data_IF_923808620536
#
_entry.id   IF_923808620536
#
_cell.length_a   1.000
_cell.length_b   1.000
_cell.length_c   1.000
_cell.angle_alpha   90.00
_cell.angle_beta   90.00
_cell.angle_gamma   90.00
#
_symmetry.space_group_name_H-M   'P 1'
#
loop_
_entity.id
_entity.type
_entity.pdbx_description
1 polymer ?
#
# COMPACT_ATOMS: atom_id res chain seq x y z
N UNK A 1 2.54 46.25 7.30
CA UNK A 1 1.49 46.08 6.25
C UNK A 1 0.99 44.30 6.03
N UNK A 2 -0.48 44.51 6.59
CA UNK A 2 -1.35 43.60 6.69
C UNK A 2 -1.58 42.90 4.66
N UNK A 3 -0.99 41.94 4.49
CA UNK A 3 -1.56 40.87 3.91
C UNK A 3 -3.11 39.89 4.11
N UNK A 4 -3.82 40.58 3.68
CA UNK A 4 -5.42 40.15 4.20
C UNK A 4 -5.68 38.98 2.73
N UNK A 5 -5.32 38.09 3.13
CA UNK A 5 -5.57 37.17 2.10
C UNK A 5 -7.06 36.69 2.06
N UNK A 6 -8.07 36.92 1.63
CA UNK A 6 -9.34 36.89 1.56
C UNK A 6 -9.66 35.09 1.93
N UNK A 7 -10.85 35.45 2.27
CA UNK A 7 -11.04 33.86 2.89
C UNK A 7 -12.08 33.29 1.85
N UNK A 8 -12.51 33.88 0.75
CA UNK A 8 -12.97 33.63 -0.73
C UNK A 8 -12.26 32.70 -1.37
N UNK A 9 -10.87 33.17 -1.28
CA UNK A 9 -9.50 32.06 -2.01
C UNK A 9 -9.41 30.74 -1.20
N UNK A 10 -9.19 30.49 -0.41
CA UNK A 10 -8.97 29.48 0.96
C UNK A 10 -10.44 28.22 0.45
N UNK A 11 -11.35 28.81 0.21
CA UNK A 11 -12.78 28.01 -0.34
C UNK A 11 -12.45 27.41 -1.55
N UNK A 12 -12.22 28.28 -2.59
CA UNK A 12 -12.13 27.72 -3.93
C UNK A 12 -10.60 26.98 -3.99
N UNK A 13 -9.74 27.26 -3.84
CA UNK A 13 -8.30 26.33 -3.37
C UNK A 13 -8.59 24.97 -2.79
N UNK A 14 -9.70 24.63 -1.76
CA UNK A 14 -9.63 23.61 -0.90
C UNK A 14 -10.61 22.88 -1.87
N UNK A 15 -11.88 23.49 -2.61
CA UNK A 15 -12.73 22.77 -3.56
C UNK A 15 -11.91 22.51 -5.00
N UNK A 16 -10.73 22.99 -5.48
CA UNK A 16 -9.63 22.59 -6.54
C UNK A 16 -9.36 21.64 -6.67
N UNK A 17 -8.81 21.26 -5.11
CA UNK A 17 -7.50 20.27 -4.77
C UNK A 17 -8.53 18.69 -4.55
N UNK A 18 -9.71 19.18 -3.57
CA UNK A 18 -10.78 17.69 -3.61
C UNK A 18 -11.36 16.94 -5.13
N UNK A 19 -11.85 18.10 -6.09
CA UNK A 19 -11.85 18.16 -7.40
C UNK A 19 -10.40 17.27 -8.03
N UNK A 20 -9.46 17.70 -7.92
CA UNK A 20 -8.37 16.80 -8.52
C UNK A 20 -7.84 15.51 -8.16
N UNK A 21 -8.37 14.96 -6.71
CA UNK A 21 -8.46 13.81 -6.64
C UNK A 21 -9.20 12.82 -7.05
N UNK A 22 -10.14 13.29 -7.63
CA UNK A 22 -10.97 11.57 -7.88
C UNK A 22 -10.92 11.42 -9.14
N UNK A 23 -9.79 12.14 -10.07
CA UNK A 23 -9.61 11.27 -11.38
C UNK A 23 -8.27 10.65 -10.94
N UNK A 24 -8.24 9.49 -10.79
CA UNK A 24 -6.95 8.48 -10.70
C UNK A 24 -6.74 8.01 -12.53
N UNK A 25 -5.80 8.50 -13.46
CA UNK A 25 -5.42 7.49 -14.67
C UNK A 25 -4.09 6.77 -13.87
N UNK A 26 -4.63 5.73 -13.88
CA UNK A 26 -3.21 4.49 -13.64
C UNK A 26 -2.03 4.39 -14.64
N UNK A 27 -1.25 5.30 -15.28
CA UNK A 27 0.29 5.24 -15.60
C UNK A 27 1.32 5.76 -14.83
N UNK A 28 1.95 4.35 -14.79
CA UNK A 28 3.31 4.52 -14.16
C UNK A 28 4.72 5.51 -14.90
N UNK A 29 4.57 6.93 -15.23
CA UNK A 29 5.54 7.08 -15.80
C UNK A 29 6.71 7.68 -15.16
N UNK A 30 7.91 7.96 -15.44
CA UNK A 30 9.33 8.35 -14.70
C UNK A 30 9.33 9.50 -14.59
N UNK A 31 8.08 10.64 -14.20
CA UNK A 31 8.67 11.70 -14.17
C UNK A 31 7.59 12.50 -12.62
N UNK A 32 6.94 11.02 -12.01
CA UNK A 32 6.09 10.63 -10.87
C UNK A 32 6.85 11.22 -9.47
N UNK A 33 8.40 11.03 -9.43
CA UNK A 33 8.71 11.97 -8.11
C UNK A 33 8.94 13.29 -7.51
N UNK A 34 8.46 14.43 -8.43
CA UNK A 34 7.80 15.76 -8.12
C UNK A 34 6.80 15.83 -7.40
N UNK A 35 5.87 15.52 -7.88
CA UNK A 35 4.86 15.58 -7.51
C UNK A 35 4.33 14.76 -6.44
N UNK A 36 5.07 13.17 -6.15
CA UNK A 36 4.62 12.67 -4.82
C UNK A 36 5.74 13.53 -3.78
N UNK A 37 6.64 14.29 -4.11
CA UNK A 37 7.46 14.84 -3.29
C UNK A 37 6.54 16.20 -2.61
N UNK A 38 6.29 16.74 -3.75
CA UNK A 38 5.06 17.76 -3.11
C UNK A 38 4.10 17.96 -2.54
N UNK A 39 3.26 16.84 -2.70
CA UNK A 39 1.91 16.33 -1.96
C UNK A 39 2.58 15.57 -1.06
N UNK A 40 3.81 14.80 -0.52
CA UNK A 40 3.95 14.79 0.75
C UNK A 40 4.46 16.06 1.68
N UNK A 41 5.33 16.70 1.27
CA UNK A 41 5.61 18.23 1.31
C UNK A 41 4.61 19.02 2.02
N UNK A 42 3.54 19.64 1.05
CA UNK A 42 2.34 19.86 1.38
C UNK A 42 1.39 19.40 2.79
N UNK A 43 1.51 18.17 2.87
CA UNK A 43 0.67 17.41 3.92
C UNK A 43 1.42 17.84 5.84
N UNK A 44 2.90 17.43 5.18
CA UNK A 44 3.99 17.95 6.61
C UNK A 44 3.63 19.38 7.01
N UNK A 45 3.79 20.16 5.81
CA UNK A 45 3.22 21.70 6.04
C UNK A 45 1.91 22.47 7.10
N UNK A 46 1.09 21.23 6.68
CA UNK A 46 0.13 21.79 7.12
C UNK A 46 -0.02 21.02 8.84
N UNK A 47 0.27 20.21 8.99
CA UNK A 47 0.61 19.50 10.46
C UNK A 47 1.35 20.33 11.28
N UNK A 48 2.43 21.01 10.80
CA UNK A 48 3.02 21.96 11.48
C UNK A 48 2.55 23.19 11.84
N UNK A 49 2.10 24.02 10.55
CA UNK A 49 0.86 24.93 10.86
C UNK A 49 -0.44 24.67 11.98
N UNK A 50 -0.58 23.57 12.08
CA UNK A 50 -1.80 23.69 12.81
C UNK A 50 -1.37 22.84 14.72
N UNK A 51 0.01 22.59 14.74
CA UNK A 51 0.61 22.16 15.89
C UNK A 51 1.18 23.85 16.40
N UNK A 52 1.84 24.76 15.60
CA UNK A 52 1.98 25.81 15.92
C UNK A 52 1.18 26.76 15.86
N UNK A 53 -0.29 27.04 15.51
CA UNK A 53 -1.67 27.34 15.85
C UNK A 53 -2.15 26.89 16.92
N UNK A 54 -2.40 25.66 17.75
CA UNK A 54 -2.81 25.43 19.10
C UNK A 54 -1.92 26.24 19.84
N UNK A 55 -0.86 25.89 20.40
CA UNK A 55 0.41 27.13 20.78
C UNK A 55 0.09 28.23 20.79
N UNK A 56 -0.25 28.95 19.94
CA UNK A 56 -0.33 30.66 19.73
C UNK A 56 -1.44 30.71 20.36
N UNK A 57 -2.63 30.38 20.04
CA UNK A 57 -3.88 30.38 20.51
C UNK A 57 -3.93 30.17 22.21
N UNK A 58 -2.46 29.24 22.74
CA UNK A 58 -3.01 29.05 23.91
C UNK A 58 -2.27 30.27 24.80
N UNK A 59 -1.81 31.31 24.54
CA UNK A 59 -0.79 32.14 24.95
C UNK A 59 -2.21 33.11 25.62
N UNK A 60 -2.04 34.01 27.03
CA UNK A 60 -3.11 34.35 27.43
C UNK A 60 -3.83 33.40 28.65
N UNK A 61 -3.91 31.84 28.18
CA UNK A 61 -4.64 31.02 29.30
C UNK A 61 -3.89 30.33 30.07
N UNK A 62 -4.04 30.55 30.93
CA UNK A 62 -3.35 30.04 32.18
C UNK A 62 -2.41 28.36 32.08
N UNK A 63 -3.47 27.41 31.38
CA UNK A 63 -2.74 26.08 31.55
C UNK A 63 -2.54 25.68 30.25
N UNK A 64 -2.62 26.87 29.06
CA UNK A 64 -2.15 26.25 27.88
C UNK A 64 -3.11 24.53 27.75
N UNK A 65 -4.83 24.87 27.65
CA UNK A 65 -5.46 23.43 27.77
C UNK A 65 -4.95 21.81 28.05
N UNK A 66 -4.00 22.23 29.32
CA UNK A 66 -3.80 20.73 30.12
C UNK A 66 -4.55 20.92 31.52
N UNK A 67 -5.56 21.79 31.73
CA UNK A 67 -6.39 21.88 32.80
C UNK A 67 -5.55 22.34 33.65
N UNK A 68 -6.07 22.59 35.24
CA UNK A 68 -5.47 23.22 36.50
C UNK A 68 -4.81 22.43 37.93
N UNK A 69 -6.04 21.36 37.61
CA UNK A 69 -5.59 20.65 38.97
C UNK A 69 -4.90 19.28 38.72
N UNK A 70 -4.84 18.43 37.55
CA UNK A 70 -4.24 17.50 37.23
C UNK A 70 -2.78 17.82 36.29
N UNK A 71 -2.68 19.16 36.16
CA UNK A 71 -1.46 19.75 35.24
C UNK A 71 -0.60 18.97 34.46
N UNK A 72 -0.26 19.04 33.34
CA UNK A 72 0.79 18.46 32.62
C UNK A 72 2.31 18.55 33.10
N UNK A 73 2.36 17.33 33.24
CA UNK A 73 3.86 16.38 33.99
C UNK A 73 4.25 15.42 32.89
N UNK A 74 5.62 15.43 33.29
CA UNK A 74 6.62 14.46 32.32
C UNK A 74 6.10 13.27 31.92
N UNK A 75 5.96 11.96 32.65
CA UNK A 75 5.69 10.56 32.53
C UNK A 75 4.83 10.31 33.44
N UNK A 76 3.32 10.53 33.37
CA UNK A 76 2.58 10.27 35.09
C UNK A 76 2.51 8.75 34.87
N UNK A 77 2.29 8.13 34.05
CA UNK A 77 2.11 6.34 33.85
C UNK A 77 3.43 5.88 33.61
N UNK A 78 4.23 6.28 33.20
CA UNK A 78 6.31 5.93 33.14
C UNK A 78 6.76 5.94 31.34
N UNK A 79 7.75 5.56 30.97
CA UNK A 79 7.64 5.80 29.60
C UNK A 79 7.42 4.22 28.75
N UNK A 80 7.41 4.87 27.67
CA UNK A 80 7.04 3.70 26.80
C UNK A 80 6.10 2.94 26.95
N UNK A 81 6.65 1.73 27.11
CA UNK A 81 5.66 0.23 27.01
C UNK A 81 5.64 -0.57 28.81
N UNK A 82 6.16 0.57 29.56
CA UNK A 82 6.07 0.31 30.90
C UNK A 82 4.02 0.13 31.57
N UNK A 83 4.47 -0.66 32.72
CA UNK A 83 3.35 -0.90 33.23
C UNK A 83 2.14 -2.00 32.08
N UNK A 84 2.61 -2.55 31.09
CA UNK A 84 1.72 -3.06 30.15
C UNK A 84 1.04 -4.54 30.82
N UNK A 85 1.84 -5.30 31.81
CA UNK A 85 0.71 -6.03 32.84
C UNK A 85 0.16 -5.91 34.27
N UNK A 86 0.29 -4.40 34.53
CA UNK A 86 -0.13 -3.66 35.84
C UNK A 86 -1.06 -3.01 35.13
N UNK A 87 -0.47 -1.63 35.25
CA UNK A 87 -1.38 -0.66 35.92
C UNK A 87 -1.59 -0.03 33.53
N UNK A 88 -1.13 -0.70 33.06
CA UNK A 88 -1.76 -0.48 31.63
C UNK A 88 -2.24 -1.79 31.04
N UNK A 89 -2.49 -3.12 32.12
CA UNK A 89 -2.74 -4.53 31.37
C UNK A 89 -4.20 -3.75 30.69
N UNK A 90 -4.83 -3.75 30.98
CA UNK A 90 -6.70 -3.28 30.53
C UNK A 90 -6.36 -2.29 28.67
N UNK A 91 -5.42 -1.58 28.51
CA UNK A 91 -5.23 -1.27 27.31
C UNK A 91 -4.42 -2.77 26.69
N UNK A 92 -3.49 -3.27 27.29
CA UNK A 92 -2.41 -4.31 25.92
C UNK A 92 -3.71 -4.98 26.21
N UNK A 93 -4.16 -5.75 26.71
CA UNK A 93 -5.43 -7.00 26.54
C UNK A 93 -6.37 -6.35 25.59
N UNK A 94 -6.68 -5.27 25.63
CA UNK A 94 -7.50 -5.04 24.88
C UNK A 94 -7.38 -4.96 22.97
N UNK A 95 -6.33 -3.86 23.22
CA UNK A 95 -5.88 -3.54 21.70
C UNK A 95 -4.95 -4.64 21.54
N UNK A 96 -3.69 -5.33 22.34
CA UNK A 96 -2.69 -5.85 21.82
C UNK A 96 -3.04 -7.68 22.56
N UNK A 97 -3.92 -7.83 22.22
CA UNK A 97 -4.13 -9.25 22.70
C UNK A 97 -2.93 -10.18 22.60
N UNK A 98 -2.31 -11.58 22.68
CA UNK A 98 -0.89 -12.15 22.06
C UNK A 98 0.38 -10.83 22.32
N UNK A 99 0.32 -10.34 22.52
CA UNK A 99 1.60 -9.62 22.79
C UNK A 99 2.42 -10.08 24.16
N UNK A 100 2.06 -10.66 24.66
CA UNK A 100 3.02 -10.81 26.22
C UNK A 100 3.08 -12.87 26.03
N UNK A 101 3.85 -13.35 25.41
CA UNK A 101 4.10 -14.94 25.31
C UNK A 101 5.45 -15.46 24.06
N UNK A 102 5.55 -16.63 23.95
CA UNK A 102 6.62 -16.68 23.11
C UNK A 102 5.80 -17.98 22.32
N UNK A 103 6.30 -17.82 21.21
CA UNK A 103 5.05 -18.54 20.54
C UNK A 103 6.18 -19.15 18.98
N UNK A 104 5.75 -20.52 18.48
CA UNK A 104 6.56 -21.02 17.71
C UNK A 104 8.15 -21.51 17.91
N UNK A 105 8.46 -21.64 16.87
CA UNK A 105 10.21 -22.48 16.97
C UNK A 105 10.93 -21.30 16.11
N UNK A 106 12.06 -21.06 16.87
CA UNK A 106 13.51 -20.53 16.38
C UNK A 106 13.74 -20.59 14.97
N UNK A 107 14.23 -19.94 14.46
CA UNK A 107 15.01 -19.83 12.90
C UNK A 107 15.99 -19.15 13.40
N UNK A 108 17.54 -19.90 13.39
CA UNK A 108 18.78 -19.20 13.23
C UNK A 108 18.82 -18.82 12.05
N UNK A 109 19.84 -18.38 11.61
CA UNK A 109 20.62 -17.58 10.14
C UNK A 109 19.72 -17.56 9.68
N UNK A 110 18.54 -16.61 9.95
CA UNK A 110 17.21 -16.27 8.99
C UNK A 110 17.61 -15.77 7.37
N UNK A 111 17.91 -16.45 6.40
CA UNK A 111 18.15 -15.52 4.96
C UNK A 111 16.94 -15.03 4.39
N UNK A 112 16.71 -13.92 3.88
CA UNK A 112 14.96 -13.76 3.59
C UNK A 112 15.16 -14.17 1.97
N UNK A 113 16.42 -14.10 1.48
CA UNK A 113 16.39 -14.50 0.12
C UNK A 113 16.00 -15.84 -0.32
N UNK A 114 16.18 -16.58 0.67
CA UNK A 114 15.41 -18.02 0.78
C UNK A 114 13.86 -18.18 -0.02
N UNK A 115 13.37 -17.43 1.04
CA UNK A 115 11.84 -17.26 1.07
C UNK A 115 11.26 -16.32 -0.19
N UNK A 116 12.27 -15.44 -0.90
CA UNK A 116 11.66 -14.95 -2.05
C UNK A 116 11.05 -15.69 -3.05
N UNK A 117 9.09 -15.62 -2.93
CA UNK A 117 8.54 -15.51 -3.44
C UNK A 117 7.62 -15.44 -3.44
N UNK A 118 7.09 -13.81 -4.64
CA UNK A 118 6.02 -12.90 -4.88
C UNK A 118 5.43 -13.53 -5.50
N UNK A 119 4.17 -13.57 -5.78
CA UNK A 119 2.90 -13.78 -6.10
C UNK A 119 2.04 -13.06 -7.09
N UNK A 120 1.72 -13.46 -8.44
CA UNK A 120 0.80 -13.07 -9.15
C UNK A 120 -0.16 -14.13 -9.48
N UNK A 121 -1.40 -13.73 -9.32
CA UNK A 121 -2.71 -13.75 -9.60
C UNK A 121 -2.92 -14.10 -11.15
N UNK A 122 -4.15 -14.81 -11.40
CA UNK A 122 -4.74 -14.77 -12.99
C UNK A 122 -5.32 -13.72 -13.36
N UNK A 123 -6.02 -12.98 -12.64
CA UNK A 123 -6.58 -11.73 -12.65
C UNK A 123 -5.61 -10.56 -13.51
N UNK A 124 -4.65 -10.77 -12.75
CA UNK A 124 -3.31 -9.68 -13.62
C UNK A 124 -2.61 -10.15 -14.14
N UNK A 125 -2.32 -11.76 -14.94
CA UNK A 125 -1.42 -11.88 -15.83
C UNK A 125 -1.65 -11.00 -17.71
N UNK A 126 -3.10 -10.73 -18.07
CA UNK A 126 -3.29 -9.28 -18.94
C UNK A 126 -2.81 -8.23 -18.25
N UNK A 127 -2.44 -7.88 -17.39
CA UNK A 127 -2.37 -6.88 -17.30
C UNK A 127 -0.54 -6.75 -16.93
N UNK A 128 0.14 -7.65 -17.25
CA UNK A 128 1.35 -7.40 -17.35
C UNK A 128 1.81 -7.43 -19.30
N UNK A 129 1.19 -7.79 -19.74
CA UNK A 129 0.86 -7.62 -21.30
C UNK A 129 0.98 -6.29 -21.44
N UNK A 130 1.69 -5.75 -22.60
CA UNK A 130 1.66 -4.34 -22.62
C UNK A 130 0.28 -4.14 -23.67
N UNK A 131 -0.35 -3.10 -23.66
CA UNK A 131 -1.67 -3.05 -24.08
C UNK A 131 -2.11 -3.03 -25.51
N UNK A 132 -0.93 -2.71 -26.64
CA UNK A 132 -1.27 -2.89 -28.17
C UNK A 132 -1.28 -4.08 -28.32
N UNK A 133 0.06 -4.56 -27.79
CA UNK A 133 -0.44 -6.39 -28.10
C UNK A 133 -1.83 -7.26 -27.49
N UNK A 134 -2.18 -7.23 -25.99
CA UNK A 134 -2.87 -7.81 -25.67
C UNK A 134 -4.24 -6.96 -26.37
N UNK A 135 -4.90 -5.93 -26.76
CA UNK A 135 -6.22 -5.74 -27.82
C UNK A 135 -5.64 -7.09 -28.88
N UNK A 136 -4.62 -6.89 -29.49
CA UNK A 136 -4.46 -7.50 -31.03
C UNK A 136 -4.76 -8.96 -30.37
N UNK A 137 -4.27 -9.54 -29.23
CA UNK A 137 -4.82 -10.94 -28.91
C UNK A 137 -5.98 -11.01 -28.28
N UNK A 138 -6.36 -10.19 -27.90
CA UNK A 138 -8.08 -10.56 -27.52
C UNK A 138 -9.37 -10.18 -28.64
N UNK A 139 -8.85 -9.42 -29.67
CA UNK A 139 -10.00 -9.73 -30.86
C UNK A 139 -9.61 -10.41 -31.85
N UNK A 140 -8.91 -11.47 -31.55
CA UNK A 140 -8.51 -12.48 -31.95
C UNK A 140 -7.82 -12.55 -33.87
N UNK A 141 -6.95 -11.55 -33.82
CA UNK A 141 -6.18 -11.22 -34.99
C UNK A 141 -5.09 -12.13 -35.41
N UNK A 142 -4.95 -12.58 -34.06
CA UNK A 142 -3.52 -13.67 -34.26
C UNK A 142 -3.77 -14.88 -33.96
N UNK A 143 -4.70 -15.89 -34.51
CA UNK A 143 -5.03 -17.48 -34.09
C UNK A 143 -3.85 -18.14 -34.20
N UNK A 144 -3.19 -17.93 -34.67
CA UNK A 144 -1.51 -18.77 -34.75
C UNK A 144 -0.08 -18.46 -33.78
N UNK A 145 -0.10 -17.33 -32.98
CA UNK A 145 0.95 -17.11 -32.48
C UNK A 145 0.46 -16.95 -31.09
N UNK A 146 0.21 -17.86 -29.64
CA UNK A 146 0.43 -17.69 -28.27
C UNK A 146 1.08 -16.92 -27.81
N UNK A 147 0.94 -16.04 -27.04
CA UNK A 147 1.84 -15.28 -26.30
C UNK A 147 2.29 -16.33 -25.23
N UNK A 148 3.96 -15.51 -24.58
CA UNK A 148 4.85 -16.36 -23.91
C UNK A 148 5.03 -15.20 -22.83
N UNK A 149 4.17 -15.51 -21.65
CA UNK A 149 4.49 -14.82 -20.12
C UNK A 149 5.42 -15.13 -19.37
N UNK A 150 6.85 -14.58 -19.33
CA UNK A 150 7.82 -14.81 -18.71
C UNK A 150 7.64 -13.93 -17.36
N UNK A 151 7.22 -14.99 -15.93
CA UNK A 151 7.32 -14.07 -14.74
C UNK A 151 8.32 -14.02 -14.29
N UNK A 152 9.55 -14.37 -14.34
CA UNK A 152 10.47 -14.44 -13.54
C UNK A 152 11.41 -12.86 -13.79
N UNK A 153 11.25 -12.82 -15.10
CA UNK A 153 12.28 -11.11 -15.21
C UNK A 153 11.59 -10.08 -14.78
N UNK A 154 10.18 -10.30 -14.51
CA UNK A 154 8.91 -9.42 -14.53
C UNK A 154 8.80 -9.64 -12.55
N UNK A 155 10.07 -10.50 -11.79
CA UNK A 155 10.24 -9.89 -10.40
C UNK A 155 8.63 -11.39 -9.85
N UNK A 156 8.12 -12.47 -10.25
CA UNK A 156 7.25 -12.91 -9.93
C UNK A 156 7.67 -14.52 -9.90
N UNK A 157 7.55 -15.03 -9.08
CA UNK A 157 7.76 -16.78 -9.31
C UNK A 157 6.99 -17.98 -8.53
N UNK A 158 5.90 -17.38 -8.52
CA UNK A 158 4.34 -18.32 -8.36
C UNK A 158 3.19 -17.41 -8.56
N UNK A 159 2.26 -18.51 -9.30
CA UNK A 159 0.68 -18.11 -10.06
C UNK A 159 -0.09 -18.86 -9.17
N UNK A 160 -1.11 -17.92 -8.58
CA UNK A 160 -2.23 -18.21 -8.12
C UNK A 160 -3.62 -18.02 -8.68
N UNK A 161 -4.32 -19.26 -8.84
CA UNK A 161 -5.60 -19.21 -9.31
C UNK A 161 -6.77 -18.17 -9.24
N UNK A 162 -6.43 -16.93 -8.36
CA UNK A 162 -7.69 -16.07 -8.16
C UNK A 162 -7.86 -15.17 -9.23
N UNK A 163 -9.43 -15.09 -10.09
CA UNK A 163 -10.21 -14.59 -11.10
C UNK A 163 -9.99 -15.32 -11.61
N UNK A 164 -10.82 -14.75 -13.46
CA UNK A 164 -11.08 -15.74 -14.44
C UNK A 164 -10.31 -15.08 -15.82
N UNK A 165 -9.43 -15.45 -16.45
CA UNK A 165 -9.15 -15.31 -17.27
C UNK A 165 -9.88 -15.50 -18.66
N UNK A 166 -9.74 -14.77 -19.63
CA UNK A 166 -10.42 -15.11 -20.95
C UNK A 166 -10.03 -16.13 -21.75
N UNK A 167 -11.05 -16.73 -22.59
CA UNK A 167 -10.79 -18.45 -23.33
C UNK A 167 -9.56 -17.73 -24.70
N UNK A 168 -8.55 -16.97 -24.16
CA UNK A 168 -7.46 -17.29 -25.44
C UNK A 168 -6.66 -17.37 -24.41
N UNK A 169 -5.49 -18.40 -25.38
CA UNK A 169 -5.14 -19.21 -25.18
C UNK A 169 -3.50 -18.56 -24.45
N UNK A 170 -2.70 -18.94 -23.76
CA UNK A 170 -1.74 -18.10 -23.16
C UNK A 170 -0.72 -19.06 -22.42
N UNK A 171 0.06 -19.33 -22.98
CA UNK A 171 1.90 -20.04 -21.88
C UNK A 171 2.48 -19.17 -20.94
N UNK A 172 2.57 -19.74 -19.53
CA UNK A 172 2.74 -19.23 -18.59
C UNK A 172 3.93 -19.80 -18.17
N UNK A 173 5.41 -18.89 -18.19
CA UNK A 173 6.32 -19.18 -17.25
C UNK A 173 6.57 -18.82 -15.76
N UNK A 174 7.19 -19.88 -15.18
CA UNK A 174 7.35 -19.42 -13.71
C UNK A 174 7.75 -20.64 -12.93
N UNK A 175 8.27 -20.25 -11.85
CA UNK A 175 8.62 -21.29 -11.01
C UNK A 175 7.98 -22.32 -10.36
N UNK A 176 6.43 -21.76 -10.05
CA UNK A 176 5.70 -22.10 -8.90
C UNK A 176 3.98 -22.11 -9.48
N UNK A 177 3.13 -23.07 -9.08
CA UNK A 177 1.86 -22.90 -10.04
C UNK A 177 1.10 -23.61 -8.64
N UNK A 178 0.06 -23.04 -8.73
CA UNK A 178 -1.21 -23.54 -7.55
C UNK A 178 -1.77 -24.49 -8.83
N UNK A 179 -2.48 -25.64 -7.85
CA UNK A 179 -3.30 -26.49 -8.48
C UNK A 179 -4.40 -25.68 -9.08
N UNK A 180 -5.09 -24.84 -8.96
CA UNK A 180 -6.09 -24.29 -9.55
C UNK A 180 -5.57 -23.11 -10.53
N UNK A 181 -4.49 -22.71 -10.71
CA UNK A 181 -4.07 -21.69 -11.80
C UNK A 181 -3.92 -22.50 -12.65
N UNK A 182 -3.48 -24.29 -12.41
CA UNK A 182 -2.73 -24.74 -13.65
C UNK A 182 -4.06 -25.42 -14.22
N UNK A 183 -5.20 -25.86 -13.81
CA UNK A 183 -6.43 -25.98 -14.01
C UNK A 183 -6.92 -25.19 -15.16
N UNK A 184 -7.19 -23.61 -14.77
CA UNK A 184 -7.67 -22.40 -15.64
C UNK A 184 -7.03 -22.41 -16.46
N UNK A 185 -5.62 -22.21 -16.47
CA UNK A 185 -4.89 -21.95 -17.47
C UNK A 185 -5.02 -23.08 -18.62
N UNK A 186 -5.04 -24.41 -18.69
CA UNK A 186 -5.24 -25.30 -19.28
C UNK A 186 -7.15 -24.84 -19.74
N UNK A 187 -8.04 -25.50 -18.88
CA UNK A 187 -9.13 -24.85 -19.76
C UNK A 187 -9.00 -23.55 -20.44
N UNK A 188 -8.01 -22.51 -20.03
CA UNK A 188 -8.49 -21.99 -21.64
C UNK A 188 -7.57 -22.02 -22.65
N UNK A 189 -7.11 -23.03 -22.39
CA UNK A 189 -6.50 -23.46 -23.70
C UNK A 189 -5.05 -22.88 -23.83
N UNK A 190 -4.05 -22.54 -22.32
CA UNK A 190 -2.64 -22.11 -22.52
C UNK A 190 -2.16 -23.61 -21.98
N UNK A 191 -1.03 -23.42 -21.58
CA UNK A 191 -0.09 -24.35 -21.29
C UNK A 191 1.01 -23.45 -20.16
N UNK A 192 1.75 -24.15 -19.12
CA UNK A 192 1.94 -24.12 -18.09
C UNK A 192 3.43 -24.48 -18.00
N UNK A 193 4.42 -23.78 -18.24
CA UNK A 193 5.96 -24.31 -18.07
C UNK A 193 6.45 -23.79 -17.01
N UNK A 194 7.07 -24.78 -16.11
CA UNK A 194 8.15 -24.27 -15.15
C UNK A 194 9.80 -23.68 -15.81
N UNK A 195 9.81 -23.23 -14.96
CA UNK A 195 11.20 -22.57 -15.02
C UNK A 195 12.14 -22.29 -14.25
N UNK A 196 13.72 -22.74 -13.77
CA UNK A 196 14.43 -22.99 -12.80
C UNK A 196 14.66 -21.35 -11.40
#
# INVERSE_FOLDING_TARGET
MESTFSPKLKKTLLVTIRETAIERPRKRSQSNNLLRCYCYWALEELEEYKLIKLSVNSRGHVSAGKGRVGKHRKHPGGRGLAGGQHHHRTNMDKYHPGYFGKVGMRYFHKQQNHFWKPVVNLDKLWSLVPAEKRDEYLSGSKKDTVPVLDLLPLGYSKVLGKGRIPEVPLVVRARWFSKEAERKITEAGGVVELVA
#
